data_IF_774095268572
#
_entry.id   IF_774095268572
#
_cell.length_a   1.000
_cell.length_b   1.000
_cell.length_c   1.000
_cell.angle_alpha   90.00
_cell.angle_beta   90.00
_cell.angle_gamma   90.00
#
_symmetry.space_group_name_H-M   'P 1'
#
loop_
_entity.id
_entity.type
_entity.pdbx_description
1 polymer ?
#
# COMPACT_ATOMS: atom_id res chain seq x y z
N UNK A 1 -5.45 12.48 -12.37
CA UNK A 1 -4.21 12.76 -13.61
C UNK A 1 -4.26 12.28 -14.66
N UNK A 2 -4.61 13.28 -16.26
CA UNK A 2 -4.51 12.63 -17.64
C UNK A 2 -3.56 11.75 -17.92
N UNK A 3 -3.81 10.78 -19.26
CA UNK A 3 -2.62 10.43 -19.63
C UNK A 3 -1.26 11.08 -19.83
N UNK A 4 -1.36 11.95 -20.35
CA UNK A 4 -0.41 12.90 -20.59
C UNK A 4 0.64 13.22 -19.57
N UNK A 5 0.11 12.96 -18.72
CA UNK A 5 1.03 13.50 -17.19
C UNK A 5 1.63 12.45 -16.76
N UNK A 6 1.22 11.25 -16.87
CA UNK A 6 1.94 10.24 -16.58
C UNK A 6 3.19 9.94 -17.04
N UNK A 7 4.44 9.94 -16.14
CA UNK A 7 5.80 9.65 -16.83
C UNK A 7 6.92 8.75 -16.05
N UNK A 8 7.81 8.37 -16.90
CA UNK A 8 8.06 6.80 -16.19
C UNK A 8 7.80 6.16 -15.84
N UNK A 9 8.44 4.91 -14.62
CA UNK A 9 7.88 3.76 -14.57
C UNK A 9 6.13 3.33 -14.61
N UNK A 10 5.65 4.25 -13.89
CA UNK A 10 4.00 4.51 -13.53
C UNK A 10 3.85 4.46 -15.46
N UNK A 11 3.83 5.39 -16.20
CA UNK A 11 3.28 5.12 -17.66
C UNK A 11 4.24 4.30 -18.32
N UNK A 12 5.26 3.32 -17.96
CA UNK A 12 5.78 2.19 -18.55
C UNK A 12 4.66 1.35 -18.44
N UNK A 13 3.98 1.05 -16.84
CA UNK A 13 2.79 0.11 -16.20
C UNK A 13 1.80 0.27 -16.91
N UNK A 14 1.40 1.56 -17.03
CA UNK A 14 0.29 1.46 -17.88
C UNK A 14 0.14 0.77 -18.92
N UNK A 15 0.83 1.59 -19.95
CA UNK A 15 1.64 0.44 -21.46
C UNK A 15 1.90 -1.29 -21.10
N UNK A 16 2.45 -1.30 -19.97
CA UNK A 16 2.03 -3.11 -19.93
C UNK A 16 0.72 -3.83 -19.40
N UNK A 17 0.19 -3.17 -18.77
CA UNK A 17 -1.14 -3.20 -18.01
C UNK A 17 -2.45 -3.22 -19.62
N UNK A 18 -1.99 -2.61 -20.54
CA UNK A 18 -2.53 -2.67 -22.01
C UNK A 18 -2.11 -3.36 -22.45
N UNK A 19 -0.99 -3.95 -22.53
CA UNK A 19 -0.07 -5.11 -23.13
C UNK A 19 -0.31 -6.33 -22.94
N UNK A 20 -0.75 -6.75 -21.56
CA UNK A 20 -1.35 -7.44 -20.90
C UNK A 20 -2.41 -8.09 -21.02
N UNK A 21 -3.25 -7.65 -21.30
CA UNK A 21 -4.79 -7.58 -20.99
C UNK A 21 -4.92 -7.38 -22.85
N UNK A 22 -4.09 -8.00 -23.45
CA UNK A 22 -4.21 -7.71 -24.85
C UNK A 22 -4.89 -6.48 -26.38
N UNK A 23 -4.96 -5.58 -24.99
CA UNK A 23 -5.34 -4.70 -25.94
C UNK A 23 -5.14 -4.13 -26.98
N UNK A 24 -3.64 -4.01 -27.17
CA UNK A 24 -2.90 -3.68 -28.01
C UNK A 24 -1.65 -4.75 -28.03
N UNK A 25 -0.92 -4.69 -29.54
CA UNK A 25 -0.09 -5.68 -29.51
C UNK A 25 1.42 -5.38 -29.83
N UNK A 26 1.81 -3.82 -29.30
CA UNK A 26 2.97 -3.13 -29.28
C UNK A 26 2.82 -2.12 -28.23
N UNK A 27 4.12 -1.61 -27.52
CA UNK A 27 4.35 -0.38 -26.93
C UNK A 27 3.55 0.69 -27.52
N UNK A 28 4.08 0.90 -28.96
CA UNK A 28 3.48 2.15 -29.56
C UNK A 28 1.97 2.28 -29.95
N UNK A 29 1.30 0.97 -30.15
CA UNK A 29 0.06 0.70 -30.17
C UNK A 29 -1.08 1.07 -28.86
N UNK A 30 -0.26 0.50 -28.21
CA UNK A 30 -1.04 1.01 -26.96
C UNK A 30 -0.61 2.62 -26.24
N UNK A 31 0.77 3.40 -26.39
CA UNK A 31 0.39 4.75 -26.09
C UNK A 31 -0.45 5.25 -27.06
N UNK A 32 -0.31 4.83 -28.63
CA UNK A 32 -1.09 5.46 -29.91
C UNK A 32 -2.78 5.53 -29.18
N UNK A 33 -3.55 4.53 -28.92
CA UNK A 33 -4.50 3.96 -28.26
C UNK A 33 -5.04 4.81 -26.80
N UNK A 34 -3.68 4.67 -25.97
CA UNK A 34 -4.10 5.96 -24.97
C UNK A 34 -4.51 7.46 -25.03
N UNK A 35 -3.51 7.53 -26.08
CA UNK A 35 -3.49 9.30 -26.39
C UNK A 35 -4.36 9.85 -27.36
N UNK A 36 -5.44 8.54 -28.34
CA UNK A 36 -6.69 8.74 -28.89
C UNK A 36 -7.79 8.64 -27.77
N UNK A 37 -7.78 8.31 -26.27
CA UNK A 37 -8.61 8.00 -25.26
C UNK A 37 -9.65 6.67 -25.71
N UNK A 38 -8.96 5.85 -26.27
CA UNK A 38 -9.57 4.65 -26.57
C UNK A 38 -9.78 3.77 -25.16
N UNK A 39 -7.93 3.69 -25.29
CA UNK A 39 -8.19 3.18 -23.05
C UNK A 39 -7.96 4.10 -22.56
N UNK A 40 -8.70 4.31 -21.40
CA UNK A 40 -8.74 5.09 -20.51
C UNK A 40 -8.13 4.54 -19.11
N UNK A 41 -7.74 5.67 -18.12
CA UNK A 41 -7.12 5.60 -17.29
C UNK A 41 -7.94 6.11 -16.33
N UNK A 42 -8.19 5.69 -15.12
CA UNK A 42 -8.68 6.29 -13.97
C UNK A 42 -7.71 6.01 -12.09
N UNK A 43 -7.84 6.72 -11.84
CA UNK A 43 -7.55 6.30 -10.16
C UNK A 43 -8.02 5.27 -9.81
N UNK A 44 -7.40 4.31 -8.95
CA UNK A 44 -7.57 3.45 -7.99
C UNK A 44 -8.39 3.56 -6.72
N UNK A 45 -8.58 4.95 -6.51
CA UNK A 45 -9.28 5.26 -5.47
C UNK A 45 -10.90 5.39 -5.80
N UNK A 46 -11.03 6.01 -6.78
CA UNK A 46 -12.22 6.01 -7.84
C UNK A 46 -13.05 4.36 -8.00
N UNK A 47 -12.03 3.43 -7.80
CA UNK A 47 -12.88 2.65 -7.92
C UNK A 47 -12.63 1.23 -6.68
N UNK A 48 -12.37 1.92 -5.63
CA UNK A 48 -11.91 1.35 -3.94
C UNK A 48 -10.95 0.32 -4.28
N UNK A 49 -9.93 0.51 -5.18
CA UNK A 49 -8.66 -0.23 -5.33
C UNK A 49 -7.62 0.50 -4.79
N UNK A 50 -6.87 0.10 -4.37
CA UNK A 50 -5.37 0.42 -3.65
C UNK A 50 -4.30 -0.61 -3.90
N UNK A 51 -2.86 0.23 -4.74
CA UNK A 51 -1.65 -0.87 -4.66
C UNK A 51 -0.32 -0.04 -4.65
N UNK A 52 0.38 -0.85 -4.61
CA UNK A 52 1.85 -0.56 -4.34
C UNK A 52 2.81 0.31 -5.26
N UNK A 53 3.45 1.30 -5.30
CA UNK A 53 4.41 1.37 -6.18
C UNK A 53 3.39 2.13 -7.60
N UNK A 54 3.36 1.46 -8.31
CA UNK A 54 2.60 2.07 -9.87
C UNK A 54 1.06 1.79 -9.45
N UNK A 55 1.07 0.24 -9.08
CA UNK A 55 -0.35 0.23 -8.61
C UNK A 55 -1.12 -0.41 -9.52
N UNK A 56 -1.04 -1.19 -10.62
CA UNK A 56 -1.73 -0.90 -11.89
C UNK A 56 -2.93 -2.54 -11.53
N UNK A 57 -4.36 -2.25 -12.08
CA UNK A 57 -5.15 -2.73 -12.10
C UNK A 57 -5.64 -3.42 -13.60
N UNK A 58 -5.87 -4.49 -13.86
CA UNK A 58 -6.32 -4.88 -14.70
C UNK A 58 -7.51 -5.75 -15.14
N UNK A 59 -8.19 -6.01 -16.39
CA UNK A 59 -9.61 -6.91 -15.91
C UNK A 59 -9.44 -8.13 -15.22
N UNK A 60 -7.93 -8.74 -16.04
CA UNK A 60 -7.71 -10.48 -15.95
C UNK A 60 -7.18 -10.47 -14.32
N UNK A 61 -6.63 -9.60 -13.81
CA UNK A 61 -6.01 -10.09 -12.17
C UNK A 61 -6.88 -10.29 -11.08
N UNK A 62 -6.68 -10.93 -10.40
CA UNK A 62 -7.41 -11.44 -9.06
C UNK A 62 -6.70 -10.23 -8.08
N UNK A 63 -7.88 -10.46 -7.13
CA UNK A 63 -7.60 -9.14 -6.31
C UNK A 63 -7.90 -9.81 -5.02
N UNK A 64 -7.49 -9.22 -3.69
CA UNK A 64 -7.90 -9.55 -2.28
C UNK A 64 -9.07 -8.44 -2.44
N UNK A 65 -10.50 -9.11 -1.78
CA UNK A 65 -11.73 -8.53 -1.53
C UNK A 65 -11.26 -7.70 -0.04
N UNK A 66 -11.55 -6.82 0.73
CA UNK A 66 -11.49 -6.74 2.19
C UNK A 66 -12.86 -5.85 2.25
N UNK A 67 -13.78 -6.05 3.32
CA UNK A 67 -15.16 -5.89 4.04
C UNK A 67 -14.80 -5.23 5.01
N UNK A 68 -15.19 -4.23 5.16
CA UNK A 68 -15.60 -3.38 7.00
C UNK A 68 -16.78 -3.70 6.77
N UNK A 69 -17.35 -4.00 7.74
CA UNK A 69 -18.54 -4.52 8.21
C UNK A 69 -19.10 -3.85 9.03
N UNK A 70 -18.44 -2.86 9.51
CA UNK A 70 -19.20 -1.93 10.51
C UNK A 70 -19.70 -0.50 9.60
N UNK A 71 -18.55 -0.33 8.90
CA UNK A 71 -18.37 0.93 7.88
C UNK A 71 -19.22 0.31 6.47
N UNK A 72 -19.42 -0.21 6.28
CA UNK A 72 -20.27 -1.03 5.22
C UNK A 72 -19.17 -1.01 3.52
N UNK A 73 -18.02 -0.86 3.61
CA UNK A 73 -17.35 -0.35 2.82
C UNK A 73 -16.66 -1.74 2.01
N UNK A 74 -16.01 -1.34 0.78
CA UNK A 74 -14.91 -2.47 0.46
C UNK A 74 -13.76 -2.08 0.17
N UNK A 75 -12.95 -2.62 0.13
CA UNK A 75 -11.44 -1.86 -0.91
C UNK A 75 -11.36 -3.35 -1.48
N UNK A 76 -10.26 -3.07 -2.63
CA UNK A 76 -9.64 -3.80 -3.50
C UNK A 76 -8.25 -3.72 -3.62
N UNK A 77 -7.33 -4.98 -3.43
CA UNK A 77 -5.90 -4.73 -3.44
C UNK A 77 -5.54 -5.96 -4.33
N UNK A 78 -4.55 -5.57 -5.77
CA UNK A 78 -3.77 -6.93 -6.05
C UNK A 78 -2.54 -7.65 -5.90
N UNK A 79 -2.38 -8.27 -5.76
CA UNK A 79 -1.40 -9.68 -5.82
C UNK A 79 -0.04 -8.98 -5.65
N UNK A 80 0.61 -9.31 -4.74
CA UNK A 80 2.32 -9.07 -4.78
C UNK A 80 2.32 -9.94 -6.11
N UNK A 81 3.54 -9.17 -7.07
CA UNK A 81 4.28 -9.81 -7.78
C UNK A 81 5.18 -10.82 -7.88
N UNK A 82 5.52 -10.99 -6.56
CA UNK A 82 6.52 -11.31 -5.94
C UNK A 82 8.11 -11.27 -6.04
N UNK A 83 9.21 -11.94 -5.86
CA UNK A 83 10.33 -11.02 -5.24
C UNK A 83 11.59 -10.45 -6.43
N UNK A 84 11.11 -11.04 -7.69
CA UNK A 84 11.22 -10.42 -8.93
C UNK A 84 11.85 -8.66 -9.35
N UNK A 85 12.97 -8.65 -9.11
CA UNK A 85 13.25 -7.10 -9.82
C UNK A 85 12.12 -5.99 -11.04
N UNK A 86 11.91 -7.54 -11.85
CA UNK A 86 11.48 -6.75 -12.70
C UNK A 86 9.81 -7.25 -12.78
N UNK A 87 8.86 -5.99 -12.73
CA UNK A 87 7.29 -6.39 -12.16
C UNK A 87 6.60 -5.52 -13.02
N UNK A 88 5.43 -5.43 -12.68
CA UNK A 88 4.27 -4.70 -13.30
C UNK A 88 4.65 -3.35 -13.18
N UNK A 89 4.23 -3.96 -11.52
CA UNK A 89 4.46 -2.55 -10.44
C UNK A 89 5.96 -1.46 -10.62
N UNK A 90 6.26 -2.14 -11.11
CA UNK A 90 8.47 -1.51 -11.28
C UNK A 90 7.95 -0.77 -13.03
N UNK A 91 6.96 -0.71 -13.52
CA UNK A 91 7.16 -0.16 -14.73
C UNK A 91 7.84 -1.45 -16.31
N UNK A 92 8.03 -2.17 -15.67
CA UNK A 92 8.04 -3.55 -16.51
C UNK A 92 7.43 -4.40 -16.85
N UNK A 93 7.21 -4.77 -18.44
CA UNK A 93 6.74 -5.82 -19.08
C UNK A 93 7.54 -6.24 -19.84
N UNK A 94 7.16 -7.45 -19.65
CA UNK A 94 8.28 -8.37 -20.93
C UNK A 94 7.40 -10.05 -20.83
N UNK A 95 8.22 -11.45 -21.06
CA UNK A 95 7.29 -12.92 -21.34
C UNK A 95 7.77 -12.83 -19.93
N UNK A 96 8.63 -12.61 -19.19
CA UNK A 96 8.35 -13.14 -17.62
C UNK A 96 7.72 -12.46 -16.49
N UNK A 97 7.17 -11.43 -16.84
CA UNK A 97 6.54 -10.86 -16.12
C UNK A 97 4.92 -11.05 -16.67
N UNK A 98 4.57 -10.99 -17.71
CA UNK A 98 3.52 -11.78 -18.47
C UNK A 98 2.95 -13.12 -17.86
N UNK A 99 4.34 -13.76 -17.92
CA UNK A 99 3.91 -15.44 -17.50
C UNK A 99 3.61 -15.44 -15.85
N UNK A 100 4.27 -14.94 -15.03
CA UNK A 100 3.94 -14.78 -13.61
C UNK A 100 2.77 -13.86 -13.51
N UNK A 101 2.12 -12.74 -13.71
CA UNK A 101 0.84 -12.60 -14.10
C UNK A 101 -0.35 -13.72 -14.23
N UNK A 102 0.11 -14.35 -15.17
CA UNK A 102 -0.70 -15.40 -15.34
C UNK A 102 -0.67 -16.54 -14.47
N UNK A 103 0.83 -16.74 -13.71
CA UNK A 103 0.73 -17.64 -12.84
C UNK A 103 -0.48 -17.31 -11.46
N UNK A 104 -0.10 -15.93 -11.42
CA UNK A 104 -0.98 -15.31 -9.99
C UNK A 104 -2.57 -15.91 -10.46
N UNK A 105 -2.65 -14.89 -12.02
CA UNK A 105 -4.34 -15.38 -12.24
C UNK A 105 -4.84 -16.91 -12.25
N UNK A 106 -3.92 -17.90 -12.56
CA UNK A 106 -4.37 -19.26 -13.00
C UNK A 106 -4.44 -20.02 -11.58
N UNK A 107 -3.39 -19.88 -11.07
CA UNK A 107 -2.75 -20.69 -9.57
C UNK A 107 -2.81 -20.24 -8.12
N UNK A 108 -2.16 -19.03 -8.59
CA UNK A 108 -1.86 -18.79 -6.85
C UNK A 108 -3.28 -17.43 -6.61
N UNK A 109 -4.15 -17.00 -7.15
CA UNK A 109 -5.54 -16.29 -7.11
C UNK A 109 -6.61 -17.44 -7.22
N UNK A 110 -6.62 -18.28 -7.48
CA UNK A 110 -7.83 -19.48 -7.29
C UNK A 110 -7.27 -20.41 -6.51
N UNK A 111 -6.13 -20.51 -5.94
CA UNK A 111 -6.00 -21.54 -4.56
C UNK A 111 -6.28 -20.61 -3.57
N UNK A 112 -6.15 -19.14 -3.24
CA UNK A 112 -6.24 -19.08 -2.09
C UNK A 112 -7.56 -18.22 -2.00
N UNK A 113 -8.55 -17.99 -3.20
CA UNK A 113 -10.09 -17.87 -3.54
C UNK A 113 -10.83 -18.91 -3.09
N UNK A 114 -9.95 -20.38 -3.70
CA UNK A 114 -10.72 -21.32 -2.49
C UNK A 114 -10.85 -21.84 -1.40
N UNK A 115 -9.41 -21.51 -0.63
CA UNK A 115 -9.28 -21.81 0.53
C UNK A 115 -9.87 -20.68 1.47
N UNK A 116 -9.96 -19.22 0.96
CA UNK A 116 -10.42 -18.12 2.04
C UNK A 116 -12.27 -17.89 1.79
N UNK A 117 -12.65 -18.97 0.62
CA UNK A 117 -14.24 -19.68 0.84
C UNK A 117 -14.71 -20.93 1.78
N UNK A 118 -13.54 -21.67 1.45
CA UNK A 118 -13.14 -22.55 2.85
C UNK A 118 -13.81 -22.03 4.30
N UNK A 119 -12.45 -21.52 4.47
CA UNK A 119 -13.08 -20.67 5.16
C UNK A 119 -14.01 -19.77 6.15
N UNK A 120 -15.04 -19.18 4.68
CA UNK A 120 -15.91 -18.49 4.86
C UNK A 120 -15.77 -16.95 5.23
N UNK A 121 -13.83 -16.75 4.95
CA UNK A 121 -13.50 -15.35 5.05
C UNK A 121 -12.58 -15.36 5.66
N UNK A 122 -11.94 -14.50 6.04
CA UNK A 122 -10.87 -14.44 7.50
C UNK A 122 -10.78 -13.35 8.11
N UNK A 123 -10.76 -13.23 9.52
CA UNK A 123 -11.10 -11.42 9.97
C UNK A 123 -9.83 -11.17 10.10
N UNK A 124 -9.29 -10.12 9.45
CA UNK A 124 -7.89 -9.43 9.22
C UNK A 124 -7.26 -8.82 10.40
N UNK A 125 -8.43 -7.83 10.82
CA UNK A 125 -8.28 -7.54 12.68
C UNK A 125 -7.78 -8.18 13.72
N UNK A 126 -7.69 -9.18 14.00
CA UNK A 126 -7.26 -10.43 14.80
C UNK A 126 -5.61 -10.64 14.02
N UNK A 127 -5.38 -10.90 13.08
CA UNK A 127 -4.05 -11.04 12.40
C UNK A 127 -3.24 -9.68 12.29
N UNK A 128 -3.30 -9.05 12.21
CA UNK A 128 -2.92 -7.14 12.18
C UNK A 128 -2.66 -7.03 14.03
N UNK A 129 -3.30 -7.36 14.94
CA UNK A 129 -3.21 -7.70 16.12
C UNK A 129 -2.23 -8.12 16.58
N UNK A 130 -2.04 -9.05 16.38
CA UNK A 130 -1.02 -10.71 16.52
C UNK A 130 0.20 -10.22 16.14
N UNK A 131 0.43 -9.35 14.65
CA UNK A 131 1.30 -9.09 13.96
C UNK A 131 2.05 -7.94 14.54
N UNK A 132 1.11 -7.18 14.73
CA UNK A 132 1.78 -6.13 15.74
C UNK A 132 2.52 -6.57 17.22
N UNK A 133 2.19 -7.64 17.82
CA UNK A 133 2.71 -8.45 18.61
C UNK A 133 3.79 -9.09 18.83
N UNK A 134 4.48 -9.32 17.67
CA UNK A 134 5.43 -10.04 16.93
C UNK A 134 6.10 -9.47 16.34
N UNK A 135 6.04 -8.30 16.28
CA UNK A 135 7.25 -7.34 15.55
C UNK A 135 6.80 -6.69 14.04
N UNK A 136 6.19 -6.64 13.77
CA UNK A 136 5.69 -6.32 12.34
C UNK A 136 4.98 -4.77 12.16
N UNK A 137 5.11 -3.79 11.61
CA UNK A 137 4.38 -2.93 11.67
C UNK A 137 3.29 -2.29 10.61
N UNK A 138 3.34 -3.39 9.62
CA UNK A 138 2.26 -3.64 8.29
C UNK A 138 2.32 -3.08 7.40
N UNK A 139 3.69 -2.44 7.13
CA UNK A 139 3.67 -1.57 6.65
C UNK A 139 5.47 -2.17 5.08
N UNK A 140 5.97 -1.44 6.15
CA UNK A 140 7.29 -2.07 5.98
C UNK A 140 7.72 -3.49 6.35
N UNK A 141 7.61 -4.34 7.26
CA UNK A 141 7.79 -5.39 8.09
C UNK A 141 6.39 -6.16 7.94
N UNK A 142 6.12 -7.53 7.06
CA UNK A 142 5.14 -7.88 6.68
C UNK A 142 5.03 -9.76 7.18
N UNK A 143 6.41 -9.78 7.83
CA UNK A 143 6.84 -11.10 8.26
C UNK A 143 5.60 -11.93 9.03
N UNK A 144 5.44 -11.29 10.01
CA UNK A 144 4.60 -11.84 10.77
C UNK A 144 3.29 -11.91 11.01
N UNK A 145 2.54 -11.08 10.22
CA UNK A 145 0.97 -10.94 9.43
C UNK A 145 1.12 -12.18 7.87
N UNK A 146 2.25 -12.32 7.68
CA UNK A 146 2.14 -13.51 5.97
C UNK A 146 1.85 -14.90 7.05
N UNK A 147 3.21 -15.02 7.81
CA UNK A 147 2.85 -16.36 8.40
C UNK A 147 1.93 -16.53 9.42
N UNK A 148 0.71 -16.00 9.94
CA UNK A 148 -0.61 -15.77 10.68
C UNK A 148 -1.78 -16.16 9.86
N UNK A 149 -1.27 -15.46 8.10
CA UNK A 149 -2.79 -15.33 7.20
C UNK A 149 -2.43 -16.93 6.82
N UNK A 150 -0.62 -17.26 6.58
CA UNK A 150 -0.84 -18.68 5.64
C UNK A 150 -1.25 -19.60 7.15
N UNK A 151 -1.40 -19.57 8.28
CA UNK A 151 -1.40 -20.38 9.17
C UNK A 151 -3.07 -20.82 9.54
N UNK A 152 -3.55 -19.61 9.73
CA UNK A 152 -4.99 -19.60 9.61
C UNK A 152 -5.79 -20.53 8.33
N UNK A 153 -5.24 -20.21 7.12
CA UNK A 153 -5.75 -20.91 5.76
C UNK A 153 -5.07 -21.87 5.58
N UNK A 154 -4.15 -22.75 6.41
CA UNK A 154 -3.45 -24.12 6.42
C UNK A 154 -4.77 -25.20 6.44
N UNK A 155 -5.48 -25.25 7.22
CA UNK A 155 -6.20 -26.22 7.54
C UNK A 155 -7.21 -26.50 5.53
N UNK A 156 -7.74 -25.57 5.11
CA UNK A 156 -8.14 -25.24 4.17
C UNK A 156 -7.54 -25.03 2.88
N UNK A 157 -5.76 -25.01 2.60
CA UNK A 157 -5.00 -25.42 1.97
C UNK A 157 -5.05 -26.83 1.51
N UNK A 158 -4.78 -27.49 2.87
CA UNK A 158 -4.95 -28.83 2.69
C UNK A 158 -6.02 -29.77 2.23
N UNK A 159 -7.21 -29.25 2.46
CA UNK A 159 -8.77 -29.49 1.59
C UNK A 159 -7.40 -29.13 0.29
N UNK A 160 -7.93 -28.03 0.08
CA UNK A 160 -7.62 -27.82 -1.60
C UNK A 160 -6.78 -28.43 -2.18
N UNK A 161 -5.97 -29.02 -1.60
CA UNK A 161 -4.54 -29.81 -2.17
C UNK A 161 -5.03 -31.54 -2.56
N UNK A 162 -5.99 -31.62 -2.00
CA UNK A 162 -6.21 -32.81 -2.48
C UNK A 162 -7.17 -33.34 -3.94
N UNK A 163 -7.68 -31.91 -4.42
CA UNK A 163 -7.86 -32.20 -5.45
C UNK A 163 -6.51 -30.76 -6.84
N UNK A 164 -6.03 -30.53 -6.09
CA UNK A 164 -4.97 -29.27 -6.81
C UNK A 164 -3.79 -29.64 -5.75
N UNK A 165 -2.67 -30.68 -6.29
CA UNK A 165 -1.59 -30.98 -5.05
C UNK A 165 -0.68 -29.83 -5.61
N UNK A 166 -0.38 -29.41 -6.68
CA UNK A 166 0.46 -28.74 -7.34
C UNK A 166 0.74 -27.34 -7.24
N UNK A 167 -0.52 -26.94 -7.53
CA UNK A 167 -1.36 -25.58 -7.40
C UNK A 167 -0.98 -24.71 -5.91
N UNK A 168 -1.44 -26.04 -4.62
CA UNK A 168 -1.56 -25.70 -3.43
C UNK A 168 0.27 -25.30 -3.46
N UNK A 169 1.18 -25.98 -3.56
CA UNK A 169 2.81 -26.37 -3.37
C UNK A 169 3.28 -25.20 -3.83
N UNK A 170 2.63 -24.53 -4.96
CA UNK A 170 3.49 -23.52 -5.60
C UNK A 170 2.53 -22.53 -5.22
N UNK A 171 1.74 -22.35 -4.69
CA UNK A 171 0.83 -21.32 -3.82
C UNK A 171 1.97 -21.05 -2.27
N UNK A 172 2.05 -22.49 -1.90
CA UNK A 172 3.09 -21.73 -0.66
C UNK A 172 3.88 -21.38 -0.82
N UNK A 173 4.79 -21.49 -2.02
CA UNK A 173 6.25 -21.73 -1.99
C UNK A 173 6.13 -20.12 -2.46
N UNK A 174 5.23 -19.47 -3.56
CA UNK A 174 4.90 -18.13 -3.61
C UNK A 174 4.88 -17.43 -2.55
N UNK A 175 3.98 -17.74 -1.40
CA UNK A 175 3.77 -16.77 -0.21
C UNK A 175 5.19 -16.92 0.88
N UNK A 176 5.96 -18.06 0.66
CA UNK A 176 6.91 -17.94 1.24
C UNK A 176 7.93 -17.60 0.55
N UNK A 177 7.91 -16.95 -0.45
CA UNK A 177 9.28 -16.12 -1.13
C UNK A 177 8.56 -14.53 -1.28
N UNK A 178 7.68 -13.98 -0.34
CA UNK A 178 6.91 -13.15 -0.06
C UNK A 178 6.73 -12.18 0.74
N UNK A 179 7.80 -11.61 1.53
CA UNK A 179 8.14 -11.33 2.75
C UNK A 179 6.95 -9.90 2.59
N UNK A 180 6.40 -9.11 1.61
CA UNK A 180 5.61 -8.63 1.67
C UNK A 180 4.17 -8.44 1.52
N UNK A 181 4.08 -10.53 1.26
CA UNK A 181 2.59 -10.95 1.08
C UNK A 181 1.30 -9.83 1.64
N UNK A 182 1.31 -10.17 3.06
CA UNK A 182 0.63 -9.41 4.18
C UNK A 182 -0.14 -8.23 3.91
N UNK A 183 1.07 -7.16 3.22
CA UNK A 183 0.74 -5.69 2.98
C UNK A 183 -0.24 -5.10 2.21
N UNK A 184 -0.65 -6.46 0.98
CA UNK A 184 -1.97 -6.30 0.43
C UNK A 184 -2.31 -6.43 0.89
N UNK A 185 -3.11 -7.55 2.01
CA UNK A 185 -4.27 -7.05 3.08
C UNK A 185 -4.26 -5.67 3.95
N UNK A 186 -3.39 -5.70 4.27
CA UNK A 186 -3.33 -4.47 5.05
C UNK A 186 -3.27 -2.98 4.45
N UNK A 187 -3.39 -3.25 3.65
CA UNK A 187 -3.57 -1.99 2.65
C UNK A 187 -4.89 -2.05 2.28
N UNK A 188 -5.80 -3.21 1.82
CA UNK A 188 -6.76 -2.89 1.60
C UNK A 188 -7.93 -3.01 3.04
N UNK A 189 -7.23 -3.23 4.35
CA UNK A 189 -7.92 -2.67 5.40
C UNK A 189 -8.46 -1.71 5.50
N UNK A 190 -6.14 -0.66 5.59
CA UNK A 190 -6.63 0.64 5.53
C UNK A 190 -7.55 1.33 4.68
N UNK A 191 -7.48 1.18 3.22
CA UNK A 191 -8.49 1.50 2.28
C UNK A 191 -10.17 1.07 3.15
N UNK A 192 -9.90 0.37 2.96
CA UNK A 192 -12.16 -0.14 3.34
C UNK A 192 -12.14 0.81 4.64
N UNK A 193 -11.34 0.94 5.66
CA UNK A 193 -11.68 1.90 7.03
C UNK A 193 -11.61 3.44 6.63
N UNK A 194 -10.30 3.71 5.86
CA UNK A 194 -10.59 5.04 5.28
C UNK A 194 -11.57 5.69 4.51
N UNK A 195 -12.61 5.36 3.78
CA UNK A 195 -13.43 5.23 2.99
C UNK A 195 -14.87 5.18 4.14
N UNK A 196 -14.70 4.52 4.92
CA UNK A 196 -15.52 4.45 6.28
C UNK A 196 -16.00 5.83 7.21
N UNK A 197 -14.72 6.05 7.25
CA UNK A 197 -14.20 7.58 7.68
C UNK A 197 -14.40 9.01 6.72
N UNK A 198 -14.77 9.01 5.35
CA UNK A 198 -14.91 9.56 4.45
C UNK A 198 -16.18 10.43 4.33
N UNK A 199 -16.46 11.32 3.94
CA UNK A 199 -17.23 12.45 3.79
C UNK A 199 -18.35 12.79 5.35
N UNK A 200 -17.72 13.03 6.09
CA UNK A 200 -17.99 13.75 7.73
C UNK A 200 -17.85 14.65 7.64
N UNK A 201 -18.83 15.77 7.11
CA UNK A 201 -18.94 17.20 7.01
C UNK A 201 -18.24 17.72 8.31
N UNK A 202 -17.33 18.82 8.32
CA UNK A 202 -16.31 19.42 8.75
C UNK A 202 -15.47 18.56 9.81
N UNK A 203 -15.08 17.41 9.33
CA UNK A 203 -13.94 16.42 9.87
C UNK A 203 -13.01 16.76 8.83
N UNK A 204 -11.48 17.24 10.19
CA UNK A 204 -10.38 17.73 9.53
C UNK A 204 -8.83 16.26 9.13
N UNK A 205 -10.41 15.36 9.48
CA UNK A 205 -9.35 13.19 9.31
C UNK A 205 -8.98 13.56 8.09
N UNK A 206 -7.64 13.02 7.63
CA UNK A 206 -7.22 12.65 6.29
C UNK A 206 -7.60 11.11 6.31
N UNK A 207 -8.24 10.84 5.23
CA UNK A 207 -8.63 9.74 4.83
C UNK A 207 -7.98 9.14 3.52
N UNK A 208 -7.54 9.92 2.55
CA UNK A 208 -6.38 9.37 1.83
C UNK A 208 -5.14 9.89 1.97
N UNK A 209 -3.99 9.15 1.38
CA UNK A 209 -2.73 9.73 1.11
C UNK A 209 -2.19 9.21 -0.26
N UNK A 210 -1.32 9.44 -1.46
CA UNK A 210 -1.25 8.85 -2.18
C UNK A 210 -0.18 9.50 -2.89
N UNK A 211 0.60 8.59 -3.45
CA UNK A 211 2.01 9.47 -4.66
C UNK A 211 1.96 9.20 -6.18
N UNK A 212 1.76 9.87 -6.76
CA UNK A 212 2.24 9.81 -7.92
C UNK A 212 3.98 10.18 -8.76
N UNK A 213 3.40 9.53 -9.85
CA UNK A 213 4.64 10.30 -10.50
C UNK A 213 5.60 11.62 -10.36
N UNK A 214 3.99 12.32 -10.30
CA UNK A 214 4.56 13.87 -10.21
C UNK A 214 4.51 14.70 -8.97
N UNK A 215 3.82 13.96 -7.82
CA UNK A 215 3.81 14.87 -6.72
C UNK A 215 2.94 13.49 -5.06
N UNK A 216 2.75 14.09 -4.23
CA UNK A 216 2.11 13.85 -3.27
C UNK A 216 0.50 14.47 -2.81
N UNK A 217 -0.58 13.84 -2.86
CA UNK A 217 -1.34 14.24 -2.14
C UNK A 217 -2.44 13.92 -1.42
N UNK A 218 -3.05 14.40 -0.71
CA UNK A 218 -3.89 14.06 0.37
C UNK A 218 -5.41 14.19 0.53
N UNK A 219 -6.30 13.24 0.67
CA UNK A 219 -7.80 13.65 0.83
C UNK A 219 -8.14 13.58 1.92
N UNK A 220 -8.96 14.96 2.80
CA UNK A 220 -9.54 14.76 3.91
C UNK A 220 -10.70 15.01 4.38
N UNK A 221 -11.80 14.07 4.87
CA UNK A 221 -13.23 13.78 5.27
C UNK A 221 -13.90 15.25 4.72
N UNK A 222 -13.80 15.86 5.37
CA UNK A 222 -14.92 16.69 5.28
C UNK A 222 -14.88 17.46 4.01
N UNK A 223 -13.87 17.31 3.13
CA UNK A 223 -13.69 18.21 2.17
C UNK A 223 -13.79 17.60 1.25
N UNK A 224 -14.57 16.34 0.73
CA UNK A 224 -15.11 16.15 -0.13
C UNK A 224 -13.95 15.42 -0.88
N UNK A 225 -14.63 15.29 -2.43
CA UNK A 225 -13.35 13.98 -3.34
C UNK A 225 -12.31 15.16 -3.58
N UNK A 226 -11.70 16.07 -3.33
CA UNK A 226 -10.58 16.88 -3.27
C UNK A 226 -9.73 16.24 -2.88
N UNK A 227 -8.74 16.39 -4.05
CA UNK A 227 -7.09 15.90 -3.31
C UNK A 227 -6.62 17.23 -3.27
N UNK A 228 -5.70 17.71 -2.51
CA UNK A 228 -4.82 18.35 -1.82
C UNK A 228 -3.02 17.99 -2.14
N UNK A 229 -2.79 18.50 -3.36
CA UNK A 229 -1.21 18.48 -3.65
C UNK A 229 0.15 18.86 -3.13
N UNK A 230 0.78 18.53 -3.20
CA UNK A 230 2.38 19.20 -2.87
C UNK A 230 3.44 17.93 -3.13
N UNK A 231 4.88 18.69 -3.07
CA UNK A 231 5.91 17.74 -4.19
C UNK A 231 6.14 17.15 -3.39
N UNK A 232 6.68 15.45 -3.76
CA UNK A 232 7.08 14.78 -3.41
C UNK A 232 7.97 14.54 -2.35
N UNK A 233 7.50 13.44 -1.18
CA UNK A 233 7.81 13.37 0.14
C UNK A 233 9.48 13.68 0.21
N UNK A 234 10.27 14.51 1.17
CA UNK A 234 11.35 14.07 1.65
C UNK A 234 12.26 12.51 2.40
N UNK A 235 13.07 11.89 2.06
CA UNK A 235 13.34 10.52 2.35
C UNK A 235 14.69 10.36 3.76
N UNK A 236 14.12 9.99 4.60
CA UNK A 236 15.30 9.99 5.60
C UNK A 236 15.55 8.10 5.91
N UNK A 237 16.67 7.61 5.26
CA UNK A 237 17.00 6.14 5.10
C UNK A 237 18.16 5.60 4.52
N UNK A 238 18.32 4.79 3.81
CA UNK A 238 19.38 4.15 3.40
C UNK A 238 19.41 3.41 2.30
N UNK A 239 19.92 4.01 1.07
CA UNK A 239 19.88 2.97 -0.04
C UNK A 239 21.07 1.90 0.17
N UNK A 240 19.87 0.94 -0.66
CA UNK A 240 20.88 -1.06 -0.60
C UNK A 240 22.45 -0.36 -1.36
N UNK A 241 22.93 -1.61 -1.39
CA UNK A 241 24.69 -1.36 -1.67
C UNK A 241 24.41 -1.53 -3.38
N UNK A 242 25.48 0.07 -3.77
CA UNK A 242 25.26 0.32 -5.19
C UNK A 242 24.54 1.15 -6.01
N UNK A 243 23.33 1.52 -4.59
CA UNK A 243 22.31 2.52 -5.03
C UNK A 243 22.46 4.01 -4.42
N UNK A 244 22.34 4.97 -5.28
CA UNK A 244 21.88 6.13 -4.53
C UNK A 244 20.80 7.31 -4.77
N UNK A 245 20.63 8.08 -4.54
CA UNK A 245 19.53 9.16 -4.58
C UNK A 245 19.06 9.46 -6.49
N UNK A 246 20.17 9.20 -6.75
CA UNK A 246 20.41 9.60 -8.33
C UNK A 246 19.51 8.19 -9.03
N UNK A 247 19.37 7.34 -8.73
CA UNK A 247 18.99 5.98 -9.01
C UNK A 247 17.44 5.65 -8.55
N UNK A 248 16.52 6.97 -8.12
CA UNK A 248 15.02 6.68 -7.36
C UNK A 248 14.57 7.37 -8.62
N UNK A 249 12.86 6.69 -8.60
CA UNK A 249 11.97 7.35 -9.62
C UNK A 249 11.13 6.96 -8.46
N UNK A 250 9.99 8.11 -8.63
CA UNK A 250 9.13 8.35 -8.66
C UNK A 250 8.00 7.81 -9.37
N UNK A 251 7.23 6.76 -9.02
CA UNK A 251 6.36 5.90 -9.67
C UNK A 251 5.26 5.58 -9.10
N UNK A 252 4.52 6.44 -8.45
CA UNK A 252 3.45 6.47 -7.28
C UNK A 252 3.27 5.46 -5.91
N UNK A 253 2.62 4.88 -5.61
CA UNK A 253 2.40 4.15 -4.07
C UNK A 253 1.52 4.90 -3.18
N UNK A 254 0.19 3.79 -3.01
CA UNK A 254 -0.54 3.85 -1.74
C UNK A 254 -0.58 3.05 -0.71
N UNK A 255 0.81 2.43 -0.88
CA UNK A 255 1.00 1.63 0.28
C UNK A 255 0.97 2.17 2.23
N UNK A 256 1.46 3.99 1.74
CA UNK A 256 1.30 4.49 2.98
C UNK A 256 -0.27 4.85 3.16
N UNK A 257 -1.26 4.28 3.10
CA UNK A 257 -2.70 4.30 3.34
C UNK A 257 -2.59 3.48 4.97
N UNK A 258 -1.57 2.50 5.11
CA UNK A 258 -1.36 1.97 6.18
C UNK A 258 -1.04 2.72 7.57
N UNK A 259 -0.81 4.03 7.62
CA UNK A 259 -0.65 5.27 8.12
C UNK A 259 -1.79 6.08 8.79
N UNK A 260 -2.69 6.05 7.63
CA UNK A 260 -3.47 6.24 7.65
C UNK A 260 -4.66 5.94 8.63
N UNK A 261 -4.44 4.70 8.83
CA UNK A 261 -5.37 3.86 10.19
C UNK A 261 -4.61 3.16 11.85
N UNK A 262 -2.86 3.82 11.48
CA UNK A 262 -2.50 4.11 12.82
C UNK A 262 -1.45 2.71 13.01
N UNK A 263 -0.86 2.42 11.33
CA UNK A 263 -0.19 1.05 11.05
C UNK A 263 1.28 2.06 10.13
N UNK A 264 2.29 1.32 10.29
CA UNK A 264 3.55 1.43 9.50
C UNK A 264 3.87 2.61 10.56
N UNK A 265 4.58 3.81 9.76
CA UNK A 265 5.12 4.94 10.80
C UNK A 265 4.74 4.89 11.87
N UNK A 266 3.34 4.89 12.16
CA UNK A 266 2.57 5.12 13.21
C UNK A 266 2.46 4.31 14.22
N UNK A 267 3.15 3.02 13.71
CA UNK A 267 3.69 1.66 14.42
C UNK A 267 4.97 1.40 14.59
N UNK A 268 6.20 2.10 14.64
CA UNK A 268 7.30 1.66 14.11
C UNK A 268 8.11 1.26 15.87
N UNK A 269 7.24 1.66 16.99
CA UNK A 269 7.67 1.06 18.44
C UNK A 269 7.49 -0.48 18.39
N UNK A 270 6.56 -1.09 17.53
CA UNK A 270 6.24 -2.57 17.47
C UNK A 270 7.02 -3.24 16.78
N UNK A 271 8.22 -2.51 15.78
CA UNK A 271 9.16 -3.13 14.79
C UNK A 271 10.34 -2.42 14.63
N UNK A 272 11.07 -3.08 15.40
CA UNK A 272 12.61 -2.54 15.75
C UNK A 272 13.18 -3.40 14.80
N UNK A 273 12.81 -4.53 14.24
CA UNK A 273 13.88 -4.64 13.12
C UNK A 273 13.98 -4.38 12.00
N UNK A 274 12.75 -3.33 11.78
CA UNK A 274 13.05 -2.05 10.81
C UNK A 274 14.31 -1.53 10.66
N UNK A 275 15.39 -1.32 11.55
CA UNK A 275 16.66 -0.87 11.40
C UNK A 275 17.14 -1.69 10.95
N UNK A 276 17.24 -3.17 10.47
CA UNK A 276 18.72 -3.83 9.75
C UNK A 276 17.65 -3.48 8.12
N UNK A 277 16.98 -3.07 7.96
CA UNK A 277 15.87 -2.60 6.90
C UNK A 277 16.45 -1.25 6.23
N UNK A 278 15.92 -0.20 7.10
CA UNK A 278 15.44 1.36 6.33
C UNK A 278 16.83 2.26 7.52
N UNK A 279 17.51 1.65 8.13
CA UNK A 279 18.63 2.22 9.37
C UNK A 279 18.13 2.76 10.24
N UNK A 280 18.59 3.73 10.89
CA UNK A 280 18.27 4.46 12.26
C UNK A 280 18.54 3.57 13.64
N UNK A 281 17.80 3.82 14.54
CA UNK A 281 17.68 3.74 15.54
C UNK A 281 16.69 2.88 16.62
N UNK A 282 16.37 2.38 17.44
CA UNK A 282 15.21 2.08 18.42
C UNK A 282 15.13 3.57 18.93
N UNK A 283 15.66 4.23 19.30
CA UNK A 283 15.16 5.40 19.66
C UNK A 283 14.66 6.22 19.04
N UNK A 284 14.86 6.53 17.36
CA UNK A 284 14.59 7.28 16.66
C UNK A 284 13.28 6.69 16.12
N UNK A 285 13.25 5.11 15.89
CA UNK A 285 11.82 4.83 16.00
C UNK A 285 10.31 4.58 16.79
N UNK A 286 10.83 4.98 18.34
CA UNK A 286 10.19 5.21 19.23
C UNK A 286 9.96 7.20 19.51
N UNK A 287 10.92 8.01 19.15
CA UNK A 287 10.83 9.31 19.15
C UNK A 287 10.02 9.47 17.44
N UNK A 288 10.04 8.89 16.62
CA UNK A 288 8.81 9.16 15.49
C UNK A 288 7.83 8.74 15.55
N UNK A 289 7.43 7.48 16.19
CA UNK A 289 5.91 6.74 17.09
C UNK A 289 5.43 7.99 17.96
N UNK A 290 5.82 8.67 18.98
CA UNK A 290 5.19 9.53 19.61
C UNK A 290 5.13 10.99 18.96
N UNK A 291 5.63 11.20 17.92
CA UNK A 291 5.40 12.66 17.49
C UNK A 291 4.45 12.64 16.63
N UNK A 292 4.10 11.39 16.12
CA UNK A 292 2.73 10.74 15.65
C UNK A 292 1.51 11.33 16.22
N UNK A 293 1.36 10.85 17.51
CA UNK A 293 0.63 11.25 18.88
C UNK A 293 -0.21 12.60 18.59
N UNK A 294 0.87 13.32 18.38
CA UNK A 294 0.67 15.09 18.59
C UNK A 294 0.14 15.36 17.29
N UNK A 295 -0.24 14.74 15.80
CA UNK A 295 -1.20 15.15 15.04
C UNK A 295 -2.48 14.08 14.43
N UNK A 296 -2.73 13.62 15.84
CA UNK A 296 -3.63 12.43 15.53
C UNK A 296 -5.15 13.06 16.47
N UNK A 297 -6.21 12.52 16.05
CA UNK A 297 -7.24 12.42 16.95
C UNK A 297 -7.27 11.85 17.62
N UNK A 298 -6.48 10.42 17.86
CA UNK A 298 -7.15 9.78 18.99
C UNK A 298 -6.19 8.70 19.12
N UNK A 299 -6.13 7.06 19.81
CA UNK A 299 -5.26 6.07 19.85
C UNK A 299 -6.31 5.08 19.38
N UNK A 300 -6.08 4.07 17.98
CA UNK A 300 -6.96 3.01 18.20
C UNK A 300 -6.93 2.05 18.75
N UNK A 301 -8.20 1.64 19.28
CA UNK A 301 -8.78 0.71 20.64
C UNK A 301 -8.23 -1.03 20.29
N UNK A 302 -7.69 -1.24 19.01
CA UNK A 302 -7.24 -2.76 18.33
C UNK A 302 -5.99 -2.65 18.82
N UNK A 303 -5.33 -1.72 17.62
CA UNK A 303 -4.20 -1.87 17.09
C UNK A 303 -2.93 -1.31 17.89
N UNK A 304 -2.72 -2.11 19.03
CA UNK A 304 -1.49 -1.69 20.18
C UNK A 304 -0.23 -1.68 20.14
N UNK A 305 0.68 -1.08 20.60
CA UNK A 305 2.07 -0.99 20.96
C UNK A 305 2.65 -1.71 22.05
N UNK A 306 3.00 -3.09 21.45
CA UNK A 306 3.69 -3.91 23.28
C UNK A 306 4.61 -2.79 23.75
N UNK A 307 5.83 -2.10 22.97
CA UNK A 307 7.01 -1.25 23.84
C UNK A 307 6.24 0.11 24.50
N UNK A 308 4.94 0.02 24.29
CA UNK A 308 4.27 1.38 24.96
C UNK A 308 3.38 0.82 25.86
N UNK A 309 3.47 -0.27 26.65
CA UNK A 309 2.68 -1.11 27.18
C UNK A 309 1.05 -1.34 27.20
N UNK A 310 1.47 -1.64 25.47
CA UNK A 310 -0.04 -1.83 24.84
C UNK A 310 -0.92 -0.73 24.33
N UNK A 311 -0.22 0.94 24.90
CA UNK A 311 -1.25 2.18 24.28
C UNK A 311 -1.24 1.56 22.47
N UNK A 312 -2.37 2.52 22.32
CA UNK A 312 -2.83 2.50 21.21
C UNK A 312 -2.17 3.29 20.14
N UNK A 313 -2.09 2.69 19.07
CA UNK A 313 -1.32 3.54 17.82
C UNK A 313 -2.08 4.43 17.34
N UNK A 314 -1.58 5.63 17.32
CA UNK A 314 -2.04 7.06 17.27
C UNK A 314 -2.56 7.13 15.55
N UNK A 315 -3.55 7.56 15.81
CA UNK A 315 -4.84 7.43 14.76
C UNK A 315 -5.79 8.46 14.05
N UNK A 316 -6.10 8.44 13.01
CA UNK A 316 -6.18 9.80 12.66
C UNK A 316 -5.76 11.12 12.67
N UNK A 317 -5.45 11.17 11.40
CA UNK A 317 -4.34 12.48 11.30
C UNK A 317 -5.35 13.66 10.69
N UNK A 318 -4.77 14.30 11.53
CA UNK A 318 -5.66 15.74 11.42
C UNK A 318 -4.91 16.77 10.93
N UNK A 319 -5.60 17.27 9.48
CA UNK A 319 -4.46 18.41 9.18
C UNK A 319 -4.48 19.39 9.97
N UNK A 320 -5.22 20.24 11.02
CA UNK A 320 -5.44 21.44 11.40
C UNK A 320 -4.10 21.24 12.66
N UNK A 321 -4.65 19.84 13.08
CA UNK A 321 -2.81 19.82 14.14
C UNK A 321 -1.59 19.67 13.54
N UNK A 322 -1.62 19.44 12.38
CA UNK A 322 -0.03 19.25 11.25
C UNK A 322 0.38 20.32 11.35
N UNK A 323 -0.69 21.62 10.66
CA UNK A 323 -0.43 22.65 10.27
C UNK A 323 0.38 23.36 11.65
N UNK A 324 -1.08 23.58 12.98
CA UNK A 324 -0.21 24.11 14.44
C UNK A 324 0.69 23.36 14.65
N UNK A 325 1.16 21.99 15.06
CA UNK A 325 2.75 21.58 15.54
C UNK A 325 3.77 21.68 14.61
N UNK A 326 3.80 21.81 13.00
CA UNK A 326 4.69 21.87 12.39
C UNK A 326 5.09 20.68 11.90
N UNK A 327 4.43 19.17 12.75
CA UNK A 327 4.81 17.77 12.56
C UNK A 327 3.87 17.40 11.47
N UNK A 328 4.79 16.87 10.46
CA UNK A 328 4.24 16.14 9.10
C UNK A 328 4.38 14.73 9.59
N UNK A 329 3.13 14.10 8.55
CA UNK A 329 3.20 12.47 8.90
C UNK A 329 4.50 11.96 8.60
N UNK A 330 4.25 10.91 9.03
CA UNK A 330 5.81 10.09 8.40
C UNK A 330 5.44 8.75 8.00
N UNK A 331 5.70 8.26 7.19
CA UNK A 331 5.62 7.16 6.45
C UNK A 331 6.92 6.40 6.01
N UNK A 332 6.27 4.99 6.64
CA UNK A 332 7.10 3.68 5.92
C UNK A 332 7.44 3.34 4.78
N UNK A 333 8.40 3.28 4.14
CA UNK A 333 8.41 3.50 2.60
C UNK A 333 9.76 2.64 1.97
N UNK A 334 9.83 1.81 0.98
CA UNK A 334 10.39 1.34 0.04
C UNK A 334 10.73 2.50 -1.30
N UNK A 335 12.04 2.68 -1.61
CA UNK A 335 12.23 3.67 -2.89
C UNK A 335 12.19 2.64 -4.32
N UNK A 336 11.73 2.60 -4.75
CA UNK A 336 11.71 2.49 -6.56
C UNK A 336 12.96 2.74 -7.37
N UNK A 337 13.09 2.23 -8.25
CA UNK A 337 14.77 2.66 -8.99
C UNK A 337 14.21 2.49 -10.14
N UNK A 338 14.72 3.58 -11.08
CA UNK A 338 14.62 3.76 -12.51
C UNK A 338 14.61 1.89 -13.34
N UNK A 339 16.21 1.53 -12.69
CA UNK A 339 16.02 -0.12 -13.14
C UNK A 339 15.18 -1.11 -12.65
N UNK A 340 13.99 -0.98 -12.17
CA UNK A 340 13.06 -1.46 -11.32
C UNK A 340 14.06 -2.21 -10.21
N UNK A 341 12.73 -2.57 -9.20
CA UNK A 341 12.75 -3.38 -7.84
C UNK A 341 13.15 -2.08 -6.96
N UNK A 342 13.28 -2.59 -5.89
CA UNK A 342 13.27 -1.97 -4.89
C UNK A 342 14.67 -1.20 -4.44
N UNK A 343 15.10 -0.25 -4.25
CA UNK A 343 16.60 0.45 -4.53
C UNK A 343 16.74 0.80 -2.64
N UNK A 344 15.95 0.68 -2.02
CA UNK A 344 16.20 1.38 -0.76
C UNK A 344 15.17 1.60 0.09
N UNK A 345 15.17 2.06 1.35
CA UNK A 345 14.23 1.77 2.15
C UNK A 345 14.53 3.10 3.53
N UNK A 346 12.88 3.60 3.85
CA UNK A 346 13.20 4.58 5.40
C UNK A 346 11.98 5.11 5.69
N UNK A 347 11.93 6.31 6.14
CA UNK A 347 11.17 6.73 6.89
C UNK A 347 10.54 8.22 6.02
N UNK A 348 9.97 8.74 4.97
CA UNK A 348 9.06 9.49 3.80
C UNK A 348 8.54 10.48 4.74
N UNK A 349 8.68 12.12 4.94
CA UNK A 349 8.20 12.52 5.75
C UNK A 349 7.47 13.10 4.46
N UNK A 350 6.27 13.69 4.81
CA UNK A 350 4.75 14.28 3.96
C UNK A 350 4.88 15.70 3.95
N UNK A 351 4.84 16.34 2.90
CA UNK A 351 4.92 17.62 2.20
C UNK A 351 4.17 18.22 3.18
N UNK A 352 4.27 19.37 3.50
CA UNK A 352 3.75 20.17 4.63
C UNK A 352 2.46 21.34 3.55
N UNK A 353 2.47 20.96 2.25
CA UNK A 353 2.05 22.05 1.71
C UNK A 353 0.47 21.80 1.55
N UNK A 354 0.05 20.46 1.08
CA UNK A 354 -0.74 19.56 1.13
C UNK A 354 -1.79 19.90 2.38
N UNK A 355 -1.49 19.20 3.31
CA UNK A 355 -1.59 19.70 4.75
C UNK A 355 -2.22 21.88 5.26
N UNK A 356 -1.48 22.07 4.51
CA UNK A 356 -1.51 23.98 4.55
C UNK A 356 -2.74 24.18 3.47
N UNK A 357 -3.16 23.68 2.91
CA UNK A 357 -4.05 24.06 1.73
C UNK A 357 -5.33 23.51 2.28
N UNK A 358 -5.26 22.35 2.82
CA UNK A 358 -6.37 21.30 2.89
C UNK A 358 -7.13 22.17 4.40
N UNK A 359 -6.49 22.45 5.14
CA UNK A 359 -6.41 23.32 6.60
C UNK A 359 -7.03 24.50 6.59
N UNK A 360 -6.37 25.26 5.13
CA UNK A 360 -6.90 26.82 4.52
C UNK A 360 -8.34 26.84 4.42
N UNK A 361 -8.28 25.42 3.62
CA UNK A 361 -9.52 25.32 2.91
C UNK A 361 -11.24 24.79 3.84
N UNK A 362 -10.74 24.14 4.76
CA UNK A 362 -11.77 23.31 5.80
C UNK A 362 -12.30 24.51 6.78
N UNK A 363 -11.07 25.79 7.10
CA UNK A 363 -11.45 26.87 7.69
C UNK A 363 -12.23 27.84 7.06
N UNK A 364 -12.33 27.73 5.48
CA UNK A 364 -13.41 28.67 5.00
C UNK A 364 -14.20 28.21 4.64
N UNK A 365 -14.84 26.78 4.74
CA UNK A 365 -15.96 26.48 4.50
C UNK A 365 -16.94 26.28 6.13
#
# INVERSE_FOLDING_TARGET
>A
MRWEEYVGGQRDAIIGGALHEGLAGSRDEATALLEAGTITVSSCHEHDCIGSVAGIFTASMPVFVVEDRHGGTRAFCNFYEGPSRHRLNYGYYNDEVHQNLQRIAEVIGPVLGEAVRLAGGLPLKPLIQRALHMGDELHSRNTAGTILFTRELFPYLVDVARERPQDVKETLAFIHESDYFFLRLSMAVAKAAANAAHGVAGSSVVTGMTISCLDFAIRVSGLGERWFHGPHPTLRGRFFDGFTEKDVEWMGGESHHTEVIGLGAFSQAAAFGLQAYQGGSAEAMVANNLAMYRITIGEHPDFRIPYFGFRGSPVGIDVLKVVETGVVPLIDGGLAGRGGGQIGAGVLMAPMECFATAAAELLND
#
